data_IF_547911077055
#
_entry.id   IF_547911077055
#
_cell.length_a   1.000
_cell.length_b   1.000
_cell.length_c   1.000
_cell.angle_alpha   90.00
_cell.angle_beta   90.00
_cell.angle_gamma   90.00
#
_symmetry.space_group_name_H-M   'P 1'
#
loop_
_entity.id
_entity.type
_entity.pdbx_description
1 polymer ?
#
# COMPACT_ATOMS: atom_id res chain seq x y z
N UNK A 1 13.35 0.90 11.02
CA UNK A 1 14.32 1.25 10.48
C UNK A 1 13.53 1.07 8.80
N UNK A 2 13.36 2.54 7.99
CA UNK A 2 12.17 1.56 7.03
C UNK A 2 13.52 1.52 5.67
N UNK A 3 13.42 -0.19 5.43
CA UNK A 3 14.31 -0.47 4.61
C UNK A 3 14.49 -0.01 3.60
N UNK A 4 15.69 0.57 2.94
CA UNK A 4 15.90 1.22 1.35
C UNK A 4 16.38 0.51 0.65
N UNK A 5 15.43 -0.71 -0.11
CA UNK A 5 15.89 -1.64 -1.11
C UNK A 5 15.05 -1.02 -2.11
N UNK A 6 15.54 -1.13 -3.20
CA UNK A 6 14.47 -0.62 -4.80
C UNK A 6 13.22 -1.43 -4.80
N UNK A 7 13.33 -2.52 -4.14
CA UNK A 7 11.97 -3.62 -3.78
C UNK A 7 11.10 -3.25 -3.43
N UNK A 8 11.50 -2.56 -1.98
CA UNK A 8 10.81 -1.80 -0.65
C UNK A 8 10.07 -0.04 -1.30
N UNK A 9 10.68 0.60 -2.17
CA UNK A 9 10.18 1.83 -3.08
C UNK A 9 9.54 1.23 -4.09
N UNK A 10 9.32 0.30 -4.29
CA UNK A 10 8.45 -0.33 -5.66
C UNK A 10 7.31 -0.88 -5.34
N UNK A 11 7.41 -1.26 -3.84
CA UNK A 11 6.03 -1.63 -3.31
C UNK A 11 5.03 -0.60 -2.26
N UNK A 12 6.09 0.59 -2.13
CA UNK A 12 5.78 1.48 -1.46
C UNK A 12 4.94 2.52 -2.42
N UNK A 13 5.62 2.53 -3.73
CA UNK A 13 4.84 3.28 -5.46
C UNK A 13 3.54 2.64 -5.11
N UNK A 14 3.23 1.35 -5.14
CA UNK A 14 2.24 1.05 -5.92
C UNK A 14 1.61 0.77 -4.27
N UNK A 15 1.82 0.75 -3.21
CA UNK A 15 0.54 1.23 -2.01
C UNK A 15 0.09 2.72 -2.01
N UNK A 16 0.97 3.48 -2.56
CA UNK A 16 0.70 4.90 -2.89
C UNK A 16 -0.08 5.21 -3.46
N UNK A 17 0.45 4.46 -5.30
CA UNK A 17 -0.97 4.76 -6.40
C UNK A 17 -2.50 4.03 -5.79
N UNK A 18 -2.49 3.49 -5.16
CA UNK A 18 -3.62 2.25 -4.49
C UNK A 18 -4.26 3.85 -3.49
N UNK A 19 -3.61 4.46 -2.76
CA UNK A 19 -4.17 5.16 -1.69
C UNK A 19 -4.34 6.63 -2.67
N UNK A 20 -3.74 7.16 -3.38
CA UNK A 20 -4.18 8.31 -4.14
C UNK A 20 -5.18 7.85 -5.42
N UNK A 21 -5.32 6.92 -5.49
CA UNK A 21 -6.54 6.47 -6.81
C UNK A 21 -7.81 6.49 -5.74
N UNK A 22 -7.40 6.16 -4.83
CA UNK A 22 -8.89 6.03 -3.44
C UNK A 22 -9.26 6.95 -3.06
N UNK A 23 -8.22 8.30 -2.87
CA UNK A 23 -8.75 9.34 -2.61
C UNK A 23 -8.77 10.54 -3.64
N UNK A 24 -8.57 10.39 -4.34
CA UNK A 24 -8.62 11.26 -6.20
C UNK A 24 -10.29 10.67 -6.85
N UNK A 25 -10.23 9.11 -6.21
CA UNK A 25 -11.68 8.91 -7.15
C UNK A 25 -12.85 9.54 -6.25
N UNK A 26 -13.70 10.57 -7.83
CA UNK A 26 -14.73 11.40 -7.38
C UNK A 26 -15.80 10.68 -7.15
N UNK A 27 -16.69 11.34 -5.62
CA UNK A 27 -17.27 10.20 -5.24
C UNK A 27 -16.84 9.64 -3.94
N UNK A 28 -15.40 10.02 -3.26
CA UNK A 28 -14.60 8.91 -2.50
C UNK A 28 -15.39 8.61 -0.97
N UNK A 29 -15.70 9.69 -0.60
CA UNK A 29 -16.44 9.57 0.76
C UNK A 29 -17.68 10.10 1.31
N UNK A 30 -18.14 11.04 1.06
CA UNK A 30 -19.44 11.63 1.33
C UNK A 30 -20.55 11.09 0.15
N UNK A 31 -19.81 10.70 -0.86
CA UNK A 31 -21.19 10.35 -1.55
C UNK A 31 -21.60 8.98 -1.31
N UNK A 32 -23.08 8.68 -1.73
CA UNK A 32 -23.90 6.77 -1.35
C UNK A 32 -24.28 6.59 -2.65
N UNK A 33 -22.76 6.30 -3.49
CA UNK A 33 -22.86 5.85 -4.27
C UNK A 33 -21.73 4.63 -4.76
N UNK A 34 -21.78 3.93 -5.87
CA UNK A 34 -21.03 2.84 -5.91
C UNK A 34 -19.15 2.89 -5.78
N UNK A 35 -18.64 4.55 -6.06
CA UNK A 35 -17.60 5.05 -6.72
C UNK A 35 -17.22 4.88 -5.29
N UNK A 36 -17.77 5.30 -4.43
CA UNK A 36 -17.26 5.53 -2.52
C UNK A 36 -17.10 3.77 -2.35
N UNK A 37 -17.46 3.23 -2.54
CA UNK A 37 -16.80 1.44 -2.13
C UNK A 37 -15.55 0.98 -3.01
N UNK A 38 -15.74 1.35 -4.25
CA UNK A 38 -14.46 1.51 -5.00
C UNK A 38 -13.01 2.25 -4.99
N UNK A 39 -13.64 3.29 -4.17
CA UNK A 39 -12.89 4.29 -2.78
C UNK A 39 -11.97 3.69 -1.96
N UNK A 40 -12.72 3.05 -1.40
CA UNK A 40 -12.93 2.59 0.01
C UNK A 40 -11.62 1.38 -0.45
N UNK A 41 -12.31 0.27 -1.25
CA UNK A 41 -11.61 -0.66 -1.92
C UNK A 41 -10.40 -0.83 -2.08
N UNK A 42 -9.92 0.45 -2.61
CA UNK A 42 -8.49 1.12 -3.46
C UNK A 42 -7.81 1.61 -1.93
N UNK A 43 -8.05 2.26 -1.32
CA UNK A 43 -7.86 2.69 0.01
C UNK A 43 -7.03 1.55 0.98
N UNK A 44 -8.41 0.47 0.91
CA UNK A 44 -8.17 -0.98 1.91
C UNK A 44 -6.97 -1.47 1.19
N UNK A 45 -6.49 -1.83 0.23
CA UNK A 45 -5.61 -2.53 -0.82
C UNK A 45 -4.23 -1.64 -0.39
N UNK A 46 -4.06 -0.32 -0.72
CA UNK A 46 -2.95 0.38 -0.76
C UNK A 46 -2.50 0.32 0.38
N UNK A 47 -3.29 0.43 1.70
CA UNK A 47 -2.88 0.34 3.29
C UNK A 47 -2.57 -1.06 3.33
N UNK A 48 -3.59 -2.03 3.09
CA UNK A 48 -2.73 -3.28 2.71
C UNK A 48 -1.72 -3.65 2.36
N UNK A 49 -1.47 -3.45 1.23
CA UNK A 49 0.02 -3.16 0.41
C UNK A 49 0.99 -2.52 1.15
N UNK A 50 0.84 -1.56 1.93
CA UNK A 50 1.96 -0.95 2.57
C UNK A 50 2.36 -1.78 4.00
N UNK A 51 1.63 -2.15 4.59
CA UNK A 51 1.66 -3.44 5.88
C UNK A 51 2.44 -4.19 5.36
N UNK A 52 1.67 -4.85 4.22
CA UNK A 52 2.86 -6.39 3.53
C UNK A 52 4.25 -5.95 3.35
N UNK A 53 4.25 -4.59 2.86
CA UNK A 53 5.55 -4.29 2.08
C UNK A 53 6.49 -4.13 4.07
N UNK A 54 5.77 -3.32 4.40
CA UNK A 54 7.02 -3.00 5.55
C UNK A 54 6.93 -4.39 6.62
N UNK A 55 6.10 -5.39 6.86
CA UNK A 55 6.15 -7.02 7.03
C UNK A 55 7.39 -7.17 6.87
N UNK A 56 7.51 -7.52 5.04
CA UNK A 56 7.98 -8.69 4.30
C UNK A 56 9.66 -7.81 4.54
N UNK A 57 9.76 -6.46 4.60
CA UNK A 57 11.12 -6.00 4.31
C UNK A 57 11.81 -5.84 5.78
N UNK A 58 10.62 -5.87 6.92
CA UNK A 58 11.35 -5.92 8.11
C UNK A 58 11.88 -7.69 8.55
N UNK A 59 11.04 -8.18 8.01
CA UNK A 59 11.35 -10.05 8.03
C UNK A 59 12.89 -10.21 7.51
N UNK A 60 12.66 -9.90 6.47
CA UNK A 60 14.01 -9.93 5.30
C UNK A 60 15.19 -9.50 6.18
N UNK A 61 15.10 -8.43 6.42
CA UNK A 61 16.44 -8.05 7.58
C UNK A 61 16.89 -8.54 8.50
N UNK A 62 16.00 -9.24 9.11
CA UNK A 62 16.30 -10.70 10.56
C UNK A 62 16.45 -11.74 9.95
N UNK A 63 16.35 -12.36 8.21
CA UNK A 63 17.28 -13.60 8.10
C UNK A 63 18.95 -13.00 7.28
N UNK A 64 19.87 -13.82 8.17
CA UNK A 64 21.03 -13.59 7.84
C UNK A 64 20.87 -14.61 6.48
N UNK A 65 21.33 -13.92 5.69
CA UNK A 65 21.78 -14.67 4.10
C UNK A 65 22.61 -15.98 4.08
N UNK A 66 21.65 -16.94 4.34
CA UNK A 66 22.08 -18.55 4.27
C UNK A 66 22.78 -18.22 3.08
N UNK A 67 24.41 -18.35 2.91
CA UNK A 67 24.95 -18.72 2.07
C UNK A 67 25.41 -19.79 1.32
#
# INVERSE_FOLDING_TARGET
>A
MIPRTKACLNDLLIAAAFLAMGFFLPGSILDKGFYAHLGGIAIGLGIGWMIKSIIAHTQLQKQPVKA
#
